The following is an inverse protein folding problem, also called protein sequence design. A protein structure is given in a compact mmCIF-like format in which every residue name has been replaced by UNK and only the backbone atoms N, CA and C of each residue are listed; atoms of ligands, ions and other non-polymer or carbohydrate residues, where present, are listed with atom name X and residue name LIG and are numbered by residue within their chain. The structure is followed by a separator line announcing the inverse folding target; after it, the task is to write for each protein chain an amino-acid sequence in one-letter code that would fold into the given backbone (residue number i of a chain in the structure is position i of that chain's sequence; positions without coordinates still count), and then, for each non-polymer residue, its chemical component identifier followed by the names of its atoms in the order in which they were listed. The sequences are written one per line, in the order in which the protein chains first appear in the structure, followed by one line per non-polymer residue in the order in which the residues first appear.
data_IF_568139496676
#
_entry.id   IF_568139496676
#
_cell.length_a   1.000
_cell.length_b   1.000
_cell.length_c   1.000
_cell.angle_alpha   90.00
_cell.angle_beta   90.00
_cell.angle_gamma   90.00
#
_symmetry.space_group_name_H-M   'P 1'
#
loop_
_entity.id
_entity.type
_entity.pdbx_description
1 polymer ?
#
# COMPACT_ATOMS: atom_id res chain seq x y z
N UNK A 1 -12.88 19.23 0.33
CA UNK A 1 -11.91 18.73 0.17
C UNK A 1 -10.72 19.71 0.18
N UNK A 2 -9.40 19.03 0.42
CA UNK A 2 -8.29 19.51 0.42
C UNK A 2 -7.52 20.40 -0.31
N UNK A 3 -6.93 21.47 -0.69
CA UNK A 3 -6.38 22.14 -1.76
C UNK A 3 -5.44 21.36 -2.24
N UNK A 4 -4.91 20.12 -1.57
CA UNK A 4 -3.90 19.87 -2.33
C UNK A 4 -4.53 18.75 -2.95
N UNK A 5 -5.40 17.95 -3.12
CA UNK A 5 -6.67 17.00 -3.25
C UNK A 5 -7.51 17.45 -4.98
N UNK A 6 -7.76 18.81 -4.33
CA UNK A 6 -7.75 19.76 -5.61
C UNK A 6 -7.16 19.74 -7.11
N UNK A 7 -5.73 20.02 -6.38
CA UNK A 7 -4.62 20.06 -7.54
C UNK A 7 -4.50 18.73 -8.17
N UNK A 8 -4.49 17.70 -7.36
CA UNK A 8 -4.36 16.25 -7.86
C UNK A 8 -5.14 15.55 -8.73
N UNK A 9 -6.65 16.52 -8.32
CA UNK A 9 -7.55 15.78 -9.40
C UNK A 9 -8.02 17.56 -10.61
N UNK A 10 -6.96 17.95 -10.51
CA UNK A 10 -6.79 19.10 -11.60
C UNK A 10 -5.24 18.03 -12.39
N UNK A 11 -5.13 17.75 -12.07
CA UNK A 11 -3.36 17.11 -12.49
C UNK A 11 -4.31 15.89 -13.39
N UNK A 12 -4.74 15.27 -12.65
CA UNK A 12 -5.30 13.58 -13.19
C UNK A 12 -5.83 13.81 -15.03
N UNK A 13 -6.78 15.40 -15.13
CA UNK A 13 -7.65 15.52 -15.88
C UNK A 13 -6.62 16.02 -17.33
N UNK A 14 -5.66 16.92 -16.96
CA UNK A 14 -4.18 17.42 -17.20
C UNK A 14 -3.13 16.03 -18.08
N UNK A 15 -2.57 15.18 -17.35
CA UNK A 15 -1.72 14.75 -17.37
C UNK A 15 -2.37 13.14 -17.44
N UNK A 16 -2.05 12.30 -18.87
CA UNK A 16 -2.58 10.96 -18.28
C UNK A 16 -1.00 9.94 -17.79
N UNK A 17 -0.18 10.95 -17.72
CA UNK A 17 1.34 9.97 -17.43
C UNK A 17 1.22 9.88 -15.75
N UNK A 18 0.41 11.56 -15.57
CA UNK A 18 0.83 11.39 -14.17
C UNK A 18 -0.22 10.69 -13.78
N UNK A 19 -1.50 10.09 -14.22
CA UNK A 19 -2.63 9.17 -13.43
C UNK A 19 -1.48 7.86 -13.44
N UNK A 20 -1.33 7.40 -14.36
CA UNK A 20 0.22 6.01 -14.61
C UNK A 20 1.04 6.04 -13.24
N UNK A 21 2.21 6.96 -13.02
CA UNK A 21 2.64 7.43 -11.97
C UNK A 21 1.84 7.60 -10.37
N UNK A 22 0.85 7.72 -10.61
CA UNK A 22 -0.40 7.65 -9.13
C UNK A 22 -0.55 6.56 -9.23
N UNK A 23 -0.47 5.81 -9.80
CA UNK A 23 -1.49 4.23 -9.23
C UNK A 23 -0.01 3.47 -9.03
N UNK A 24 0.87 3.65 -9.93
CA UNK A 24 2.14 2.93 -9.48
C UNK A 24 2.71 3.20 -8.02
N UNK A 25 2.64 4.77 -7.62
CA UNK A 25 2.94 4.95 -6.51
C UNK A 25 1.95 4.66 -5.15
N UNK A 26 0.60 4.57 -5.92
CA UNK A 26 -0.56 4.12 -5.26
C UNK A 26 0.14 2.58 -4.89
N UNK A 27 0.08 1.44 -5.74
CA UNK A 27 0.48 0.15 -5.25
C UNK A 27 2.08 0.51 -4.56
N UNK A 28 2.65 0.53 -5.28
CA UNK A 28 4.04 0.79 -4.53
C UNK A 28 4.08 0.98 -2.55
N UNK A 29 3.36 2.21 -2.34
CA UNK A 29 2.63 2.17 -0.61
C UNK A 29 2.08 1.75 -0.62
N UNK A 30 1.09 1.05 -0.54
CA UNK A 30 0.30 -0.33 -0.13
C UNK A 30 1.04 -1.68 0.09
N UNK A 31 1.76 -1.89 -1.15
CA UNK A 31 2.83 -2.94 -1.12
C UNK A 31 3.80 -2.81 0.06
N UNK A 32 4.40 -1.86 0.56
CA UNK A 32 5.48 -1.49 1.28
C UNK A 32 4.55 -1.69 2.99
N UNK A 33 3.77 -1.36 2.74
CA UNK A 33 3.03 -1.18 4.23
C UNK A 33 2.79 -3.01 4.27
N UNK A 34 2.30 -3.76 3.26
CA UNK A 34 1.60 -5.12 3.09
C UNK A 34 3.29 -5.86 3.74
N UNK A 35 4.11 -5.30 3.21
CA UNK A 35 5.49 -5.73 3.43
C UNK A 35 6.05 -5.80 4.73
N UNK A 36 5.53 -4.45 5.36
CA UNK A 36 6.54 -4.64 7.16
C UNK A 36 5.51 -4.87 7.82
N UNK A 37 4.46 -4.91 7.58
CA UNK A 37 3.43 -5.94 8.55
C UNK A 37 4.09 -7.44 8.25
N UNK A 38 4.05 -7.85 7.26
CA UNK A 38 4.37 -9.46 7.14
C UNK A 38 5.55 -9.17 8.17
N UNK A 39 6.73 -8.43 7.88
CA UNK A 39 7.94 -8.54 9.02
C UNK A 39 7.58 -8.78 10.26
N UNK A 40 6.56 -7.95 10.62
CA UNK A 40 6.21 -7.51 12.27
C UNK A 40 5.64 -9.06 12.32
N UNK A 41 4.49 -9.36 11.62
CA UNK A 41 4.24 -10.74 11.78
C UNK A 41 4.77 -12.27 11.74
N UNK A 42 5.90 -11.95 11.29
CA UNK A 42 7.54 -13.27 11.16
C UNK A 42 8.05 -12.34 12.79
N UNK A 43 7.43 -11.63 13.41
CA UNK A 43 9.02 -11.44 14.29
C UNK A 43 10.22 -10.88 14.32
N UNK A 44 10.09 -10.51 13.10
CA UNK A 44 11.71 -10.42 12.58
C UNK A 44 12.47 -8.77 12.27
N UNK A 45 13.44 -8.39 13.10
CA UNK A 45 13.87 -7.45 12.70
C UNK A 45 14.14 -7.17 11.23
N UNK A 46 14.63 -5.80 10.38
CA UNK A 46 14.95 -5.78 9.56
C UNK A 46 15.92 -6.24 8.86
N UNK A 47 17.30 -6.44 9.16
CA UNK A 47 18.16 -7.24 8.90
C UNK A 47 17.83 -8.82 8.81
N UNK A 48 16.71 -9.41 9.71
CA UNK A 48 17.04 -10.64 9.74
C UNK A 48 15.96 -11.47 8.50
N UNK A 49 14.94 -10.19 8.45
CA UNK A 49 13.81 -10.45 7.24
C UNK A 49 14.86 -10.26 6.26
N UNK A 50 15.71 -9.50 5.84
CA UNK A 50 16.39 -8.67 4.43
C UNK A 50 17.02 -10.25 4.05
N UNK A 51 17.73 -10.55 4.93
CA UNK A 51 18.62 -12.17 5.06
C UNK A 51 17.34 -13.62 4.39
N UNK A 52 15.96 -13.57 5.15
CA UNK A 52 15.42 -14.25 4.92
C UNK A 52 14.23 -14.35 3.39
N UNK A 53 14.20 -12.98 2.98
CA UNK A 53 13.63 -12.98 2.10
C UNK A 53 14.94 -12.22 0.43
N UNK A 54 16.35 -12.88 1.28
CA UNK A 54 17.39 -12.41 0.16
C UNK A 54 17.65 -11.18 -0.54
N UNK A 55 17.22 -9.98 -0.28
CA UNK A 55 17.48 -9.00 -0.55
C UNK A 55 18.53 -8.02 0.11
N UNK A 56 19.62 -7.10 -0.49
CA UNK A 56 20.01 -6.25 0.51
C UNK A 56 19.38 -5.56 1.58
N UNK A 57 19.99 -5.14 2.29
CA UNK A 57 19.15 -4.41 3.47
C UNK A 57 18.62 -2.68 2.69
N UNK A 58 19.12 -2.05 2.12
CA UNK A 58 19.51 -1.20 1.21
C UNK A 58 17.87 -1.06 0.69
N UNK A 59 17.42 -2.20 0.03
CA UNK A 59 16.62 -2.92 -1.03
C UNK A 59 15.11 -2.71 -0.32
N UNK A 60 15.63 -3.37 0.89
CA UNK A 60 14.56 -3.61 1.76
C UNK A 60 14.55 -2.56 2.55
N UNK A 61 15.21 -1.38 3.16
CA UNK A 61 14.75 -0.04 3.36
C UNK A 61 13.75 0.92 2.48
N UNK A 62 13.87 0.37 0.84
CA UNK A 62 13.23 1.43 -0.34
C UNK A 62 12.16 0.45 -0.34
N UNK A 63 12.24 -0.82 0.04
CA UNK A 63 10.77 -1.41 -0.25
C UNK A 63 9.87 -0.91 0.76
N UNK A 64 10.01 -1.42 2.23
CA UNK A 64 9.23 -0.63 3.18
C UNK A 64 9.35 0.76 3.37
N UNK A 65 9.89 1.99 2.70
CA UNK A 65 9.39 3.00 2.55
C UNK A 65 8.47 4.09 1.35
N UNK A 66 8.22 2.84 0.25
CA UNK A 66 7.68 3.01 -1.11
C UNK A 66 8.79 3.77 -1.82
N UNK A 67 9.86 3.76 -1.62
CA UNK A 67 11.06 4.62 -2.58
C UNK A 67 11.13 3.71 -3.45
N UNK A 68 10.47 2.87 -4.13
CA UNK A 68 10.92 1.94 -5.41
C UNK A 68 9.85 1.50 -6.28
N UNK A 69 9.76 1.23 -7.15
CA UNK A 69 8.69 0.26 -8.05
C UNK A 69 9.39 -0.83 -7.46
N UNK A 70 8.19 -1.56 -7.15
CA UNK A 70 8.11 -2.80 -6.43
C UNK A 70 7.41 -3.99 -8.12
N UNK A 71 8.15 -5.05 -8.37
CA UNK A 71 7.67 -5.85 -9.49
C UNK A 71 7.08 -6.40 -8.99
N UNK A 72 6.24 -7.57 -9.80
CA UNK A 72 5.96 -9.36 -9.42
C UNK A 72 6.90 -9.96 -9.06
N UNK A 73 8.02 -10.33 -9.47
CA UNK A 73 8.70 -11.01 -9.07
C UNK A 73 9.35 -10.79 -7.58
N UNK A 74 9.92 -9.19 -7.08
CA UNK A 74 10.05 -9.36 -5.76
C UNK A 74 9.45 -9.92 -4.91
N UNK A 75 7.60 -9.37 -5.18
CA UNK A 75 6.45 -10.29 -4.56
C UNK A 75 6.29 -11.34 -4.06
N UNK A 76 6.36 -12.61 -5.45
CA UNK A 76 6.47 -13.60 -5.36
C UNK A 76 7.86 -13.92 -4.70
N UNK A 77 8.92 -13.38 -5.00
CA UNK A 77 10.36 -13.72 -3.81
C UNK A 77 9.84 -13.98 -2.38
N UNK A 78 9.28 -12.73 -1.89
CA UNK A 78 8.81 -12.47 -0.91
C UNK A 78 7.96 -13.64 -0.09
N UNK A 79 7.24 -13.82 -1.01
CA UNK A 79 6.12 -14.40 -1.12
C UNK A 79 6.93 -16.10 -0.68
N UNK A 80 7.04 -16.44 -1.34
CA UNK A 80 7.67 -18.10 -1.45
C UNK A 80 8.78 -18.30 -0.28
N UNK A 81 9.40 -16.99 0.20
CA UNK A 81 10.80 -17.19 0.88
C UNK A 81 10.09 -16.73 2.79
N UNK A 82 8.59 -16.11 2.37
CA UNK A 82 8.10 -16.54 3.86
C UNK A 82 7.05 -17.58 4.13
N UNK A 83 6.98 -18.36 3.42
CA UNK A 83 5.63 -19.62 2.76
C UNK A 83 4.03 -18.59 3.49
N UNK A 84 4.04 -17.36 1.99
CA UNK A 84 2.97 -17.03 2.20
C UNK A 84 2.48 -17.19 0.75
N UNK A 85 1.60 -16.30 0.53
CA UNK A 85 0.60 -16.56 -1.10
C UNK A 85 0.24 -15.19 -1.37
N UNK A 86 0.00 -14.94 -2.25
CA UNK A 86 -0.22 -13.18 -3.13
C UNK A 86 -1.65 -13.82 -3.31
N UNK A 87 -2.66 -12.84 -2.91
CA UNK A 87 -3.93 -12.91 -3.79
C UNK A 87 -3.81 -11.70 -4.51
N UNK A 88 -4.31 -11.67 -5.79
CA UNK A 88 -4.64 -10.56 -6.76
C UNK A 88 -6.55 -10.30 -6.91
N UNK A 89 -6.32 -9.12 -6.48
CA UNK A 89 -7.92 -8.83 -7.23
C UNK A 89 -7.91 -7.51 -7.75
N UNK A 90 -9.02 -7.67 -9.27
CA UNK A 90 -9.38 -6.75 -10.25
C UNK A 90 -10.57 -6.28 -9.61
N UNK A 91 -10.17 -4.92 -8.87
CA UNK A 91 -11.33 -4.13 -8.72
C UNK A 91 -12.35 -2.87 -9.56
N UNK A 92 -13.38 -2.67 -9.48
CA UNK A 92 -13.47 -1.24 -10.70
C UNK A 92 -12.65 -0.14 -9.84
N UNK A 93 -12.46 0.70 -10.97
CA UNK A 93 -11.70 2.10 -10.77
C UNK A 93 -12.42 3.16 -10.12
N UNK A 94 -13.76 2.95 -10.33
CA UNK A 94 -14.74 3.95 -10.10
C UNK A 94 -15.05 3.61 -8.49
N UNK A 95 -15.23 2.36 -8.03
CA UNK A 95 -16.04 1.96 -6.49
C UNK A 95 -14.74 2.22 -5.36
N UNK A 96 -13.36 2.21 -5.43
CA UNK A 96 -12.39 2.50 -4.70
C UNK A 96 -12.68 3.80 -3.72
N UNK A 97 -13.57 5.04 -4.15
CA UNK A 97 -13.89 5.74 -3.87
C UNK A 97 -14.62 5.75 -2.22
N UNK A 98 -15.91 5.09 -2.74
CA UNK A 98 -16.80 4.98 -1.69
C UNK A 98 -16.29 4.58 -0.19
N UNK A 99 -15.64 3.47 0.18
CA UNK A 99 -15.12 2.69 1.26
C UNK A 99 -14.36 3.47 2.16
N UNK A 100 -13.38 4.71 1.59
CA UNK A 100 -12.59 5.34 1.97
C UNK A 100 -13.53 6.58 3.12
N UNK A 101 -14.78 6.65 2.66
CA UNK A 101 -15.13 7.59 3.93
C UNK A 101 -16.21 6.90 4.76
N UNK A 102 -17.03 6.10 4.53
CA UNK A 102 -17.52 5.61 5.89
C UNK A 102 -17.02 5.15 6.84
N UNK A 103 -15.45 5.30 7.54
CA UNK A 103 -14.46 5.03 8.07
C UNK A 103 -14.55 6.30 9.31
N UNK A 104 -15.43 7.23 8.41
CA UNK A 104 -15.00 8.21 9.48
C UNK A 104 -16.59 8.84 9.99
N UNK A 105 -17.61 8.30 9.37
CA UNK A 105 -18.76 7.99 10.00
C UNK A 105 -19.52 7.38 11.36
N UNK A 106 -18.81 6.39 12.05
CA UNK A 106 -19.00 5.49 13.06
C UNK A 106 -17.88 5.76 14.06
N UNK A 107 -18.22 6.96 14.52
CA UNK A 107 -18.06 7.60 16.28
C UNK A 107 -18.80 8.67 16.29
N UNK A 108 -20.03 8.68 16.19
CA UNK A 108 -21.15 9.45 17.22
C UNK A 108 -22.40 9.54 16.91
N UNK A 109 -22.94 8.46 18.23
CA UNK A 109 -24.43 8.11 18.64
C UNK A 109 -24.09 7.67 20.37
N UNK A 110 -24.30 8.26 21.30
CA UNK A 110 -24.49 8.49 22.31
C UNK A 110 -26.00 7.62 22.48
N UNK A 111 -26.27 6.70 23.29
CA UNK A 111 -27.50 5.74 23.55
C UNK A 111 -28.60 7.14 24.66
N UNK A 112 -29.50 6.58 23.67
CA UNK A 112 -30.48 7.14 24.63
C UNK A 112 -31.22 6.56 25.86
N UNK A 113 -30.73 6.93 27.15
CA UNK A 113 -31.65 6.69 28.34
C UNK A 113 -32.46 7.44 28.58
N UNK A 114 -33.75 7.69 28.54
CA UNK A 114 -35.01 8.03 28.72
C UNK A 114 -36.49 7.25 28.74
#
# INVERSE_FOLDING_TARGET
MSEIEEMIQQRIKQDPNFVHYLRQFEFDTATAFAVDDLRHQLNLNRPDFAKKIKVPKRVLLKLESGDMEITPRLLNQIATRTGRKIRLNFIDAEKGKENANESAHSKNQPESHG
#
